data_IF_940922324722
#
_entry.id   IF_940922324722
#
_cell.length_a   1.000
_cell.length_b   1.000
_cell.length_c   1.000
_cell.angle_alpha   90.00
_cell.angle_beta   90.00
_cell.angle_gamma   90.00
#
_symmetry.space_group_name_H-M   'P 1'
#
loop_
_entity.id
_entity.type
_entity.pdbx_description
1 polymer ?
#
# COMPACT_ATOMS: atom_id res chain seq x y z
N UNK A 1 -18.76 9.67 -8.58
CA UNK A 1 -17.72 9.16 -8.11
C UNK A 1 -18.75 8.03 -6.96
N UNK A 2 -17.80 6.75 -7.20
CA UNK A 2 -18.67 5.83 -7.00
C UNK A 2 -17.55 5.33 -5.76
N UNK A 3 -18.95 4.89 -4.77
CA UNK A 3 -17.96 4.80 -3.49
C UNK A 3 -17.47 3.48 -3.14
N UNK A 4 -16.01 3.70 -2.99
CA UNK A 4 -14.93 2.34 -3.30
C UNK A 4 -15.40 1.12 -1.87
N UNK A 5 -16.19 1.95 -0.93
CA UNK A 5 -16.32 1.36 0.31
C UNK A 5 -17.67 -0.27 -0.30
N UNK A 6 -17.91 0.19 -1.10
CA UNK A 6 -19.23 -0.98 -1.58
C UNK A 6 -18.46 -2.03 -3.12
N UNK A 7 -17.51 -1.45 -3.51
CA UNK A 7 -16.73 -2.31 -4.09
C UNK A 7 -15.66 -3.65 -3.61
N UNK A 8 -15.65 -2.89 -2.12
CA UNK A 8 -14.70 -3.86 -1.27
C UNK A 8 -15.55 -5.00 -0.90
N UNK A 9 -16.50 -4.67 0.26
CA UNK A 9 -17.86 -5.36 0.73
C UNK A 9 -18.37 -5.93 -0.76
N UNK A 10 -18.11 -6.35 -1.73
CA UNK A 10 -18.53 -6.97 -3.18
C UNK A 10 -16.99 -7.81 -3.11
N UNK A 11 -15.76 -7.64 -3.21
CA UNK A 11 -15.07 -8.48 -3.78
C UNK A 11 -15.04 -9.12 -2.23
N UNK A 12 -14.83 -8.41 -0.81
CA UNK A 12 -15.36 -9.71 0.24
C UNK A 12 -16.17 -10.76 -0.12
N UNK A 13 -17.18 -10.34 -0.40
CA UNK A 13 -18.29 -11.29 0.18
C UNK A 13 -18.47 -12.71 -1.03
N UNK A 14 -16.82 -12.36 -1.97
CA UNK A 14 -16.93 -13.36 -2.78
C UNK A 14 -15.81 -14.35 -2.23
N UNK A 15 -15.00 -14.09 -1.32
CA UNK A 15 -13.97 -14.61 -1.18
C UNK A 15 -14.33 -15.57 0.14
N UNK A 16 -13.55 -16.75 0.03
CA UNK A 16 -13.67 -17.87 1.29
C UNK A 16 -12.98 -16.86 2.81
N UNK A 17 -13.84 -16.94 4.06
CA UNK A 17 -13.92 -16.41 5.05
C UNK A 17 -13.47 -17.37 6.04
N UNK A 18 -12.22 -17.23 7.07
CA UNK A 18 -11.89 -17.75 7.99
C UNK A 18 -12.21 -17.22 9.57
N UNK A 19 -12.50 -17.70 10.33
CA UNK A 19 -12.64 -16.54 12.02
C UNK A 19 -11.34 -16.76 12.82
N UNK A 20 -10.95 -15.65 12.57
CA UNK A 20 -9.64 -15.27 13.04
C UNK A 20 -9.50 -15.54 14.76
N UNK A 21 -9.41 -13.89 15.30
CA UNK A 21 -9.38 -13.65 16.31
C UNK A 21 -10.16 -12.59 16.60
N UNK A 22 -11.10 -12.35 17.86
CA UNK A 22 -12.17 -11.89 18.35
C UNK A 22 -12.81 -12.05 17.35
N UNK A 23 -13.74 -10.95 17.02
CA UNK A 23 -14.48 -10.71 15.87
C UNK A 23 -13.94 -10.21 14.33
N UNK A 24 -13.19 -10.66 14.00
CA UNK A 24 -12.19 -10.43 12.71
C UNK A 24 -11.97 -11.87 12.10
N UNK A 25 -12.14 -11.48 11.00
CA UNK A 25 -11.80 -12.74 9.70
C UNK A 25 -10.91 -12.57 8.80
N UNK A 26 -10.39 -13.42 8.62
CA UNK A 26 -9.35 -13.57 7.51
C UNK A 26 -9.93 -14.02 6.22
N UNK A 27 -9.60 -13.96 5.11
CA UNK A 27 -10.34 -13.82 3.59
C UNK A 27 -8.98 -13.97 2.71
N UNK A 28 -9.30 -15.32 1.95
CA UNK A 28 -8.53 -16.41 1.13
C UNK A 28 -8.38 -15.41 -0.22
N UNK A 29 -7.11 -15.35 -0.48
CA UNK A 29 -6.58 -14.45 -1.84
C UNK A 29 -5.80 -15.12 -2.43
N UNK A 30 -5.61 -15.27 -3.41
CA UNK A 30 -4.21 -16.44 -4.49
C UNK A 30 -3.67 -17.41 -3.46
N UNK A 31 -4.75 -17.99 -2.49
CA UNK A 31 -4.27 -18.83 -2.14
C UNK A 31 -3.61 -18.78 -0.36
N UNK A 32 -3.36 -17.70 -0.27
CA UNK A 32 -3.36 -16.60 1.16
C UNK A 32 -4.56 -16.16 2.11
N UNK A 33 -4.19 -16.17 3.15
CA UNK A 33 -5.13 -15.18 4.14
C UNK A 33 -4.67 -14.17 4.31
N UNK A 34 -5.65 -13.34 4.00
CA UNK A 34 -5.35 -11.43 4.98
C UNK A 34 -6.85 -11.06 5.78
N UNK A 35 -6.06 -9.98 6.23
CA UNK A 35 -7.08 -8.98 6.65
C UNK A 35 -7.43 -8.30 5.64
N UNK A 36 -8.89 -7.38 6.32
CA UNK A 36 -9.98 -7.23 5.01
C UNK A 36 -9.59 -6.32 4.60
N UNK A 37 -8.24 -5.93 5.51
CA UNK A 37 -7.44 -3.77 5.15
C UNK A 37 -6.71 -4.55 4.02
N UNK A 38 -5.97 -5.70 3.85
CA UNK A 38 -4.57 -6.32 2.94
C UNK A 38 -5.46 -6.53 1.60
N UNK A 39 -6.75 -6.84 1.63
CA UNK A 39 -7.50 -7.47 0.70
C UNK A 39 -7.55 -6.55 -0.94
N UNK A 40 -7.11 -5.20 -0.72
CA UNK A 40 -6.59 -4.50 -1.74
C UNK A 40 -5.37 -4.97 -2.36
N UNK A 41 -4.65 -5.94 -2.35
CA UNK A 41 -3.36 -6.70 -3.02
C UNK A 41 -4.20 -6.90 -4.36
N UNK A 42 -5.26 -7.96 -4.38
CA UNK A 42 -6.03 -7.73 -5.90
C UNK A 42 -5.85 -6.63 -6.84
N UNK A 43 -5.67 -5.38 -6.36
CA UNK A 43 -5.64 -4.05 -6.80
C UNK A 43 -4.65 -3.50 -7.76
N UNK A 44 -3.34 -3.50 -6.60
CA UNK A 44 -2.15 -3.56 -6.43
C UNK A 44 -1.81 -4.66 -8.42
N UNK A 45 -2.32 -5.70 -7.90
CA UNK A 45 -1.29 -7.07 -8.80
C UNK A 45 -2.15 -6.41 -10.37
N UNK A 46 -3.20 -5.82 -10.46
CA UNK A 46 -3.84 -5.68 -11.55
C UNK A 46 -3.77 -4.09 -12.33
N UNK A 47 -3.64 -3.48 -11.32
CA UNK A 47 -3.06 -1.96 -11.47
C UNK A 47 -2.13 -1.37 -11.35
N UNK A 48 -1.10 -1.87 -10.93
CA UNK A 48 0.19 -1.21 -10.57
C UNK A 48 1.03 -1.22 -11.65
N UNK A 49 1.62 -0.10 -11.84
CA UNK A 49 2.27 0.08 -13.53
C UNK A 49 3.81 0.63 -12.76
N UNK A 50 4.77 -0.46 -12.80
CA UNK A 50 5.82 0.02 -12.71
C UNK A 50 6.69 0.65 -13.63
N UNK A 51 7.23 1.48 -13.14
CA UNK A 51 8.31 2.52 -13.94
C UNK A 51 10.02 1.74 -13.65
N UNK A 52 10.64 1.57 -14.85
CA UNK A 52 12.00 1.02 -14.78
C UNK A 52 12.53 1.76 -13.40
N UNK A 53 12.31 3.01 -13.01
CA UNK A 53 13.16 3.70 -12.01
C UNK A 53 12.74 3.12 -10.76
N UNK A 54 11.56 2.21 -10.72
CA UNK A 54 10.68 2.17 -9.20
C UNK A 54 11.48 1.08 -8.61
N UNK A 55 11.62 1.10 -7.14
CA UNK A 55 11.95 0.33 -5.99
C UNK A 55 11.29 -0.40 -4.86
N UNK A 56 11.08 -1.83 -5.31
CA UNK A 56 10.08 -2.62 -4.23
C UNK A 56 10.43 -2.79 -2.95
N UNK A 57 10.20 -2.86 -2.36
CA UNK A 57 10.41 -3.47 -1.00
C UNK A 57 9.64 -4.61 -0.62
N UNK A 58 9.81 -5.91 -0.44
CA UNK A 58 8.87 -7.28 -0.06
C UNK A 58 9.36 -7.70 1.02
N UNK A 59 8.29 -8.04 1.59
CA UNK A 59 8.69 -8.37 3.52
C UNK A 59 7.61 -9.05 3.98
N UNK A 60 7.23 -9.98 4.86
CA UNK A 60 6.71 -10.35 5.56
C UNK A 60 5.94 -9.15 6.40
N UNK A 61 4.65 -9.15 7.01
CA UNK A 61 4.40 -8.25 8.01
C UNK A 61 5.08 -8.28 9.33
N UNK A 62 5.51 -7.19 10.04
CA UNK A 62 5.67 -6.96 11.04
C UNK A 62 7.42 -7.31 11.21
N UNK A 63 8.58 -7.90 10.05
CA UNK A 63 9.50 -8.42 10.01
C UNK A 63 10.90 -6.97 10.27
N UNK A 64 10.64 -6.07 10.86
CA UNK A 64 11.44 -4.96 10.89
C UNK A 64 11.32 -3.38 10.06
N UNK A 65 10.58 -3.81 9.42
CA UNK A 65 10.02 -3.32 8.13
C UNK A 65 11.03 -1.64 8.18
N UNK A 66 10.42 -1.08 9.63
CA UNK A 66 10.99 0.33 9.92
C UNK A 66 12.12 0.73 9.78
N UNK A 67 13.08 -0.40 10.00
CA UNK A 67 14.30 0.12 9.88
C UNK A 67 14.67 -0.13 8.31
N UNK A 68 14.74 -1.27 7.51
CA UNK A 68 15.14 -1.41 6.46
C UNK A 68 14.15 0.05 5.18
N UNK A 69 12.95 0.49 5.69
CA UNK A 69 12.46 1.53 5.10
C UNK A 69 13.28 2.77 5.57
N UNK A 70 13.62 3.00 6.33
CA UNK A 70 14.70 3.96 7.00
C UNK A 70 15.82 3.72 6.07
N UNK A 71 16.38 2.37 6.36
CA UNK A 71 17.74 2.46 5.35
C UNK A 71 17.75 2.30 4.23
N UNK A 72 16.69 2.37 3.42
CA UNK A 72 16.61 2.66 1.71
C UNK A 72 15.96 3.69 1.82
N UNK A 73 15.43 4.55 2.34
CA UNK A 73 15.22 5.76 2.02
C UNK A 73 16.64 6.83 2.19
N UNK A 74 17.27 6.15 3.40
CA UNK A 74 18.76 6.88 3.11
C UNK A 74 19.82 6.70 2.07
N UNK A 75 19.29 5.42 1.45
CA UNK A 75 20.17 5.57 0.21
C UNK A 75 20.00 5.90 -0.52
N UNK A 76 18.77 6.17 -1.20
CA UNK A 76 17.78 6.79 -2.45
C UNK A 76 17.99 8.07 -2.21
N UNK A 77 17.70 9.32 -0.68
CA UNK A 77 17.45 9.98 -0.87
C UNK A 77 18.58 10.82 0.21
N UNK A 78 19.90 11.05 -0.35
CA UNK A 78 21.19 11.24 0.65
C UNK A 78 21.39 12.63 1.30
N UNK A 79 20.10 13.84 0.47
CA UNK A 79 20.71 14.72 0.76
C UNK A 79 19.50 15.16 1.80
N UNK A 80 18.72 14.26 2.01
CA UNK A 80 17.32 14.49 2.80
C UNK A 80 17.38 13.53 3.84
N UNK A 81 18.46 13.08 4.10
CA UNK A 81 18.54 12.70 5.32
C UNK A 81 17.95 12.67 6.63
N UNK A 82 17.91 13.96 6.86
CA UNK A 82 17.71 14.39 7.67
C UNK A 82 15.91 14.26 8.00
N UNK A 83 15.16 13.88 6.89
CA UNK A 83 13.89 13.68 7.27
C UNK A 83 13.27 12.45 8.09
N UNK A 84 14.58 11.76 8.33
CA UNK A 84 14.32 10.48 8.88
C UNK A 84 14.12 11.23 10.29
N UNK A 85 15.10 11.76 10.87
CA UNK A 85 14.80 12.73 12.10
C UNK A 85 13.50 12.81 12.32
N UNK A 86 13.20 13.70 11.64
CA UNK A 86 11.16 14.69 11.82
C UNK A 86 10.36 13.43 11.77
N UNK A 87 10.27 12.69 10.52
CA UNK A 87 9.17 11.65 10.29
C UNK A 87 9.49 10.02 10.36
N UNK A 88 8.14 9.81 10.50
CA UNK A 88 8.27 8.45 10.40
C UNK A 88 9.04 7.60 9.16
N UNK A 89 9.50 6.54 8.99
CA UNK A 89 10.04 5.81 8.11
C UNK A 89 8.70 5.18 7.32
N UNK A 90 7.71 5.08 7.83
CA UNK A 90 6.13 4.54 7.34
C UNK A 90 5.41 5.04 6.73
N UNK A 91 5.90 6.94 7.01
CA UNK A 91 5.70 7.69 6.09
C UNK A 91 5.90 8.13 4.92
N UNK A 92 7.23 8.02 4.94
CA UNK A 92 8.59 8.38 4.00
C UNK A 92 8.49 7.40 2.97
N UNK A 93 8.24 6.18 3.12
CA UNK A 93 8.34 4.90 2.16
C UNK A 93 6.54 4.01 2.48
N UNK A 94 5.53 4.73 1.40
CA UNK A 94 4.25 4.16 1.14
C UNK A 94 4.09 2.57 1.12
N UNK A 95 3.10 1.85 1.68
CA UNK A 95 2.74 0.32 1.29
C UNK A 95 1.79 0.26 0.34
N UNK A 96 2.23 -0.37 -0.36
CA UNK A 96 1.34 -0.27 -1.85
C UNK A 96 -0.46 -1.03 -1.44
N UNK A 97 -0.56 -2.26 -1.08
CA UNK A 97 -1.80 -2.69 -0.11
C UNK A 97 -2.26 -1.96 0.47
N UNK A 98 -1.99 -0.87 1.08
CA UNK A 98 -2.55 -0.31 2.21
C UNK A 98 -2.80 0.93 1.84
N UNK A 99 -1.55 2.20 1.91
CA UNK A 99 -1.41 3.51 1.64
C UNK A 99 -1.72 3.80 -0.12
N UNK A 100 -1.17 3.48 -1.04
CA UNK A 100 -1.50 3.39 -2.68
C UNK A 100 -3.02 3.49 -2.71
N UNK A 101 -3.48 1.99 -2.70
CA UNK A 101 -4.36 1.27 -3.05
C UNK A 101 -5.23 0.86 -2.09
N UNK A 102 -4.66 1.22 -1.07
CA UNK A 102 -6.34 0.70 0.36
C UNK A 102 -7.54 2.47 0.12
N UNK A 103 -8.39 2.25 0.35
CA UNK A 103 -9.57 3.18 1.16
C UNK A 103 -9.16 4.09 1.88
N UNK A 104 -8.23 4.97 2.19
CA UNK A 104 -8.11 5.77 3.02
C UNK A 104 -9.16 7.29 1.84
N UNK A 105 -9.85 7.78 3.06
CA UNK A 105 -10.80 8.95 2.99
C UNK A 105 -9.82 10.30 2.45
N UNK A 106 -10.10 10.80 1.26
CA UNK A 106 -8.86 11.53 0.64
C UNK A 106 -8.73 12.80 1.38
N UNK A 107 -8.13 12.76 2.17
CA UNK A 107 -6.87 14.14 2.67
C UNK A 107 -6.62 14.49 1.33
N UNK A 108 -6.84 15.24 0.49
CA UNK A 108 -6.57 15.78 -0.48
C UNK A 108 -4.99 16.33 -0.53
N UNK A 109 -4.26 16.20 -1.48
CA UNK A 109 -3.68 16.52 -2.17
C UNK A 109 -2.47 15.43 -2.84
N UNK A 110 -2.73 14.69 -3.78
CA UNK A 110 -2.15 14.07 -4.78
C UNK A 110 -2.40 15.00 -6.06
N UNK A 111 -1.84 15.94 -6.30
CA UNK A 111 -1.74 16.54 -7.78
C UNK A 111 -1.17 15.28 -9.18
N UNK A 112 -1.96 15.09 -10.00
CA UNK A 112 -1.70 13.90 -10.81
C UNK A 112 -0.57 14.67 -11.56
N UNK A 113 0.47 13.45 -12.42
CA UNK A 113 1.63 14.56 -13.16
C UNK A 113 0.73 14.95 -14.22
N UNK A 114 1.01 15.99 -14.65
CA UNK A 114 0.45 16.52 -16.03
C UNK A 114 1.84 16.52 -16.92
N UNK A 115 0.96 15.64 -18.17
CA UNK A 115 1.56 15.38 -19.11
C UNK A 115 1.95 16.35 -19.98
N UNK A 116 3.28 16.94 -19.60
CA UNK A 116 3.61 17.80 -20.90
C UNK A 116 4.02 16.90 -22.37
N UNK A 117 3.23 17.15 -23.20
CA UNK A 117 3.55 16.58 -24.34
C UNK A 117 4.44 17.62 -25.01
N UNK A 118 5.85 17.55 -25.47
CA UNK A 118 6.22 18.56 -25.84
C UNK A 118 5.92 18.30 -28.03
N UNK A 119 5.29 18.93 -28.86
CA UNK A 119 5.70 19.04 -29.39
C UNK A 119 6.90 19.64 -30.64
#
# INVERSE_FOLDING_TARGET
MVDSSFDLDLELSSLPKEKWVGDDYLFQLGGFWHLPQAIHVNRVINQFQPLPSDIISASFPEAGTGWLKALLYSIINRSSKHRLTVENPHSLIPILEYKTYGTTPASATAIPPSNINHS
#
